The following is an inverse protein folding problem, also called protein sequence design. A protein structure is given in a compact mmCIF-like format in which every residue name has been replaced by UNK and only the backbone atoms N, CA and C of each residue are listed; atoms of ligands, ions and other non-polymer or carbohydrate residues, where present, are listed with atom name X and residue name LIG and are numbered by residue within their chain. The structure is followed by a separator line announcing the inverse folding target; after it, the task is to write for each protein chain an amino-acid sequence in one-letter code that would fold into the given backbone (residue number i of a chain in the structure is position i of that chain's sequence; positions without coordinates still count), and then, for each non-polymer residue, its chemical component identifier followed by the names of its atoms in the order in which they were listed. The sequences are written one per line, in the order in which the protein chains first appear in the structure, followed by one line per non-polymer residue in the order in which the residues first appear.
data_IF_803704460867
#
_entry.id   IF_803704460867
#
_cell.length_a   1.000
_cell.length_b   1.000
_cell.length_c   1.000
_cell.angle_alpha   90.00
_cell.angle_beta   90.00
_cell.angle_gamma   90.00
#
_symmetry.space_group_name_H-M   'P 1'
#
loop_
_entity.id
_entity.type
_entity.pdbx_description
1 polymer ?
#
# COMPACT_ATOMS: atom_id res chain seq x y z
N UNK A 1 -35.26 7.59 51.06
CA UNK A 1 -34.89 6.52 50.39
C UNK A 1 -34.53 6.69 48.39
N UNK A 2 -33.01 7.11 47.65
CA UNK A 2 -32.99 7.66 46.81
C UNK A 2 -32.97 6.60 45.54
N UNK A 3 -34.14 6.96 44.42
CA UNK A 3 -33.75 5.78 43.12
C UNK A 3 -33.55 7.30 42.24
N UNK A 4 -32.89 7.70 42.67
CA UNK A 4 -32.30 8.57 41.51
C UNK A 4 -31.67 7.40 40.24
N UNK A 5 -30.97 8.28 39.24
CA UNK A 5 -30.06 7.23 38.22
C UNK A 5 -30.47 5.75 37.76
N UNK A 6 -31.54 5.65 36.71
CA UNK A 6 -30.59 4.87 35.43
C UNK A 6 -31.41 5.70 34.35
N UNK A 7 -31.40 7.06 34.14
CA UNK A 7 -31.79 7.63 33.01
C UNK A 7 -30.40 6.56 32.09
N UNK A 8 -30.89 5.33 31.51
CA UNK A 8 -30.44 4.72 30.49
C UNK A 8 -29.53 5.78 29.61
N UNK A 9 -27.85 6.15 29.28
CA UNK A 9 -27.30 7.02 28.49
C UNK A 9 -26.84 6.07 26.99
N UNK A 10 -27.57 5.65 26.78
CA UNK A 10 -28.05 5.54 25.42
C UNK A 10 -27.14 6.65 24.38
N UNK A 11 -26.01 6.35 24.58
CA UNK A 11 -24.52 7.04 24.22
C UNK A 11 -24.47 6.67 22.38
N UNK A 12 -25.13 7.23 21.69
CA UNK A 12 -25.64 7.13 20.60
C UNK A 12 -24.21 6.79 20.02
N UNK A 13 -23.89 5.23 19.23
CA UNK A 13 -22.97 4.68 18.33
C UNK A 13 -22.93 5.79 17.64
N UNK A 14 -21.90 7.14 17.80
CA UNK A 14 -21.47 7.66 16.25
C UNK A 14 -21.22 6.78 15.06
N UNK A 15 -21.78 6.63 14.41
CA UNK A 15 -21.81 6.01 13.14
C UNK A 15 -20.19 6.76 12.51
N UNK A 16 -19.43 5.91 12.42
CA UNK A 16 -17.94 6.49 12.03
C UNK A 16 -18.49 6.89 10.68
N UNK A 17 -17.58 8.16 10.31
CA UNK A 17 -17.75 8.68 9.55
C UNK A 17 -16.43 7.90 8.64
N UNK A 18 -16.33 6.77 7.72
CA UNK A 18 -15.52 6.04 7.71
C UNK A 18 -15.40 6.93 6.45
N UNK A 19 -13.63 7.57 6.60
CA UNK A 19 -12.88 8.43 5.93
C UNK A 19 -12.31 7.26 4.46
N UNK A 20 -12.87 7.32 3.82
CA UNK A 20 -12.46 6.53 2.43
C UNK A 20 -10.62 6.99 2.30
N UNK A 21 -10.13 5.98 2.04
CA UNK A 21 -8.56 6.38 1.61
C UNK A 21 -8.37 6.87 -0.13
N UNK A 22 -8.05 8.16 -0.14
CA UNK A 22 -8.09 8.31 -1.23
C UNK A 22 -7.25 7.61 -2.21
N UNK A 23 -7.91 7.33 -3.29
CA UNK A 23 -7.54 6.96 -5.02
C UNK A 23 -6.58 7.36 -6.01
N UNK A 24 -5.79 7.06 -6.46
CA UNK A 24 -4.96 7.63 -7.67
C UNK A 24 -4.60 6.60 -8.68
N UNK A 25 -3.87 6.60 -9.72
CA UNK A 25 -3.77 6.09 -10.64
C UNK A 25 -2.60 4.93 -10.53
N UNK A 26 -2.56 3.83 -10.94
CA UNK A 26 -1.39 3.00 -10.65
C UNK A 26 0.06 3.28 -11.15
N UNK A 27 1.07 3.42 -10.23
CA UNK A 27 2.37 3.76 -10.99
C UNK A 27 2.19 5.78 -11.02
N UNK A 28 1.19 6.25 -10.75
CA UNK A 28 1.77 7.89 -10.44
C UNK A 28 2.57 7.91 -9.54
N UNK A 29 3.30 9.12 -9.61
CA UNK A 29 4.31 9.06 -8.27
C UNK A 29 3.26 10.11 -7.40
N UNK A 30 3.72 9.02 -6.02
CA UNK A 30 3.11 9.08 -4.70
C UNK A 30 2.16 8.31 -4.43
N UNK A 31 1.68 7.55 -5.56
CA UNK A 31 0.84 6.82 -5.10
C UNK A 31 1.19 5.14 -4.82
N UNK A 32 0.34 4.80 -3.94
CA UNK A 32 0.67 3.01 -3.58
C UNK A 32 0.44 2.04 -5.44
N UNK A 33 1.27 1.38 -5.69
CA UNK A 33 1.10 0.51 -7.07
C UNK A 33 0.51 -0.55 -6.48
N UNK A 34 0.12 -0.94 -5.12
CA UNK A 34 -0.49 -2.37 -4.98
C UNK A 34 -1.95 -1.93 -4.50
N UNK A 35 -2.56 -1.17 -3.51
CA UNK A 35 -3.61 -0.18 -3.40
C UNK A 35 -4.21 0.53 -3.78
N UNK A 36 -3.31 1.50 -4.55
CA UNK A 36 -3.90 3.09 -4.87
C UNK A 36 -4.50 3.99 -3.99
N UNK A 37 -3.81 3.88 -2.98
CA UNK A 37 -3.83 4.57 -1.60
C UNK A 37 -2.97 6.05 -2.34
N UNK A 38 -3.53 7.46 -2.17
CA UNK A 38 -2.42 8.68 -2.15
C UNK A 38 -1.83 8.55 -1.36
N UNK A 39 -0.13 8.79 -1.34
CA UNK A 39 0.92 8.27 -0.45
C UNK A 39 0.40 10.25 0.43
N UNK A 40 0.99 10.25 1.72
CA UNK A 40 1.66 11.46 2.10
C UNK A 40 2.96 11.86 2.11
N UNK A 41 3.18 13.26 1.91
CA UNK A 41 4.79 13.37 1.92
C UNK A 41 5.51 12.38 2.77
N UNK A 42 5.30 12.12 3.63
CA UNK A 42 6.25 11.32 4.87
C UNK A 42 6.17 9.54 4.70
N UNK A 43 4.61 9.26 3.88
CA UNK A 43 4.71 7.46 3.62
C UNK A 43 5.46 7.17 2.51
N UNK A 44 6.23 5.94 3.35
CA UNK A 44 7.19 5.45 2.00
C UNK A 44 6.56 4.07 1.73
N UNK A 45 6.95 3.45 -0.07
CA UNK A 45 6.56 2.07 -0.01
C UNK A 45 7.17 1.26 0.81
N UNK A 46 7.44 0.30 1.55
CA UNK A 46 7.75 -0.90 2.42
C UNK A 46 8.19 -1.50 1.05
N UNK A 47 10.15 -1.29 0.98
CA UNK A 47 10.74 -2.36 -0.23
C UNK A 47 11.93 -3.02 0.30
N UNK A 48 12.17 -3.85 -0.34
CA UNK A 48 13.63 -4.70 -0.29
C UNK A 48 14.05 -4.63 -1.66
N UNK A 49 15.70 -3.83 -1.75
CA UNK A 49 16.11 -3.50 -3.18
C UNK A 49 17.53 -4.81 -2.42
N UNK A 50 17.78 -5.46 -3.59
CA UNK A 50 18.84 -6.90 -3.71
C UNK A 50 20.16 -5.93 -3.99
N UNK A 51 21.17 -5.85 -3.85
CA UNK A 51 22.50 -5.74 -4.23
C UNK A 51 22.77 -6.20 -5.43
N UNK A 52 23.20 -5.61 -6.71
CA UNK A 52 23.70 -6.18 -8.01
C UNK A 52 24.43 -4.98 -8.80
N UNK A 53 25.74 -5.92 -9.35
CA UNK A 53 26.68 -5.48 -9.91
C UNK A 53 26.23 -4.54 -11.20
N UNK A 54 25.21 -4.91 -11.45
CA UNK A 54 24.22 -4.02 -12.71
C UNK A 54 24.42 -2.91 -12.72
N UNK A 55 23.86 -1.86 -13.64
CA UNK A 55 23.21 -0.66 -13.58
C UNK A 55 21.42 -0.75 -13.39
N UNK A 56 21.00 -1.74 -13.02
CA UNK A 56 19.61 -2.11 -12.43
C UNK A 56 19.73 -2.99 -10.86
N UNK A 57 19.04 -2.74 -10.46
CA UNK A 57 18.53 -3.50 -8.76
C UNK A 57 17.62 -4.35 -8.50
N UNK A 58 17.55 -5.59 -8.64
CA UNK A 58 15.87 -6.14 -8.33
C UNK A 58 15.43 -5.47 -7.31
N UNK A 59 14.12 -5.78 -6.96
CA UNK A 59 13.78 -4.85 -5.85
C UNK A 59 12.40 -5.25 -5.61
N UNK A 60 11.92 -5.78 -4.21
CA UNK A 60 10.33 -6.03 -3.80
C UNK A 60 9.46 -5.10 -3.02
N UNK A 61 8.46 -4.74 -3.56
CA UNK A 61 7.44 -3.84 -2.86
C UNK A 61 6.37 -4.70 -1.91
N UNK A 62 6.48 -4.55 -1.26
CA UNK A 62 5.33 -5.06 -0.20
C UNK A 62 4.05 -3.96 -0.04
N UNK A 63 3.92 -2.60 -0.06
CA UNK A 63 3.05 -1.99 -0.05
C UNK A 63 3.56 -0.57 0.86
N UNK A 64 2.34 -0.05 1.21
CA UNK A 64 2.05 1.15 1.90
C UNK A 64 1.79 0.89 3.34
N UNK A 65 1.97 2.16 4.33
CA UNK A 65 1.51 1.56 5.54
C UNK A 65 -0.02 1.60 5.72
N UNK A 66 -0.76 1.77 4.59
CA UNK A 66 -2.15 1.45 4.52
C UNK A 66 -2.92 0.41 3.99
N UNK A 67 -1.54 -0.40 3.27
CA UNK A 67 -1.72 -2.27 3.01
C UNK A 67 -0.90 -3.39 3.63
N UNK A 68 0.15 -2.76 4.35
CA UNK A 68 1.27 -3.38 4.76
C UNK A 68 1.71 -2.79 5.89
N UNK A 69 1.85 -3.58 7.41
CA UNK A 69 2.14 -5.13 7.00
C UNK A 69 0.24 -5.41 7.57
N UNK A 70 -0.24 -4.42 8.09
CA UNK A 70 -1.63 -4.83 8.09
C UNK A 70 -2.71 -3.87 7.24
N UNK A 71 -3.94 -4.78 6.44
CA UNK A 71 -4.88 -4.09 5.45
C UNK A 71 -5.95 -3.24 5.96
N UNK A 72 -5.64 -2.28 6.00
CA UNK A 72 -6.98 -1.29 6.49
C UNK A 72 -7.96 -1.40 5.66
N UNK A 73 -9.19 -1.44 5.77
CA UNK A 73 -10.37 -1.95 5.06
C UNK A 73 -11.09 -1.48 3.50
N UNK A 74 -10.23 -0.13 3.59
CA UNK A 74 -10.46 0.28 2.25
C UNK A 74 -9.56 0.46 1.35
N UNK A 75 -8.44 -0.53 1.76
CA UNK A 75 -7.14 -0.99 1.06
C UNK A 75 -7.19 -2.68 -0.18
N UNK A 76 -8.12 -2.53 -0.92
CA UNK A 76 -7.61 -3.55 -1.97
C UNK A 76 -6.65 -3.41 -2.44
N UNK A 77 -5.52 -5.05 -2.36
CA UNK A 77 -4.27 -5.37 -2.69
C UNK A 77 -4.71 -5.62 -4.57
N UNK A 78 -4.20 -5.03 -5.44
CA UNK A 78 -4.19 -5.54 -6.28
C UNK A 78 -3.17 -5.52 -7.49
N UNK A 79 -2.49 -6.59 -9.13
CA UNK A 79 -0.71 -6.16 -9.33
C UNK A 79 -0.98 -5.48 -10.05
N UNK A 80 -0.45 -4.39 -10.22
CA UNK A 80 -0.69 -3.50 -11.57
C UNK A 80 -0.52 -4.02 -12.92
N UNK A 81 0.00 -5.09 -13.54
CA UNK A 81 0.22 -5.94 -14.60
C UNK A 81 -0.96 -6.69 -15.06
N UNK A 82 -1.15 -7.39 -13.79
CA UNK A 82 -2.36 -8.93 -14.02
C UNK A 82 -3.49 -8.77 -13.56
N UNK A 83 -3.64 -7.44 -12.66
CA UNK A 83 -4.75 -7.20 -12.05
C UNK A 83 -4.97 -8.34 -10.96
N UNK A 84 -4.31 -9.12 -10.40
CA UNK A 84 -4.64 -10.70 -9.93
C UNK A 84 -4.29 -10.07 -8.35
N UNK A 85 -5.25 -10.70 -7.55
CA UNK A 85 -5.40 -10.23 -6.09
C UNK A 85 -3.81 -10.39 -5.49
N UNK A 86 -3.42 -9.77 -4.52
CA UNK A 86 -1.83 -9.43 -3.77
C UNK A 86 -1.86 -9.46 -2.58
N UNK A 87 -1.62 -11.21 -2.03
CA UNK A 87 -1.87 -11.14 -0.60
C UNK A 87 -0.93 -10.78 0.20
N UNK A 88 -1.36 -10.35 1.23
CA UNK A 88 -0.40 -9.22 2.67
C UNK A 88 0.99 -9.86 2.58
N UNK A 89 1.22 -10.84 2.75
CA UNK A 89 2.62 -11.42 2.45
C UNK A 89 2.97 -11.96 1.64
N UNK A 90 2.49 -11.51 0.16
CA UNK A 90 2.99 -11.12 -0.67
C UNK A 90 3.19 -10.00 -1.30
N UNK A 91 4.37 -10.16 -2.42
CA UNK A 91 5.03 -8.59 -3.14
C UNK A 91 5.22 -8.88 -4.12
N UNK A 92 5.13 -7.42 -4.92
CA UNK A 92 5.65 -6.79 -6.34
C UNK A 92 6.86 -7.40 -6.48
N UNK A 93 7.77 -7.58 -7.76
CA UNK A 93 8.36 -7.85 -8.41
C UNK A 93 8.94 -6.48 -9.30
N UNK A 94 9.87 -5.99 -9.00
CA UNK A 94 10.27 -4.25 -9.79
C UNK A 94 12.07 -4.67 -9.63
N UNK A 95 11.96 -3.63 -10.93
CA UNK A 95 13.61 -3.26 -10.89
C UNK A 95 13.49 -1.98 -10.87
N UNK A 96 14.76 -1.33 -10.19
CA UNK A 96 15.00 0.03 -9.58
C UNK A 96 16.51 0.42 -10.41
N UNK A 97 16.05 0.94 -11.57
CA UNK A 97 17.13 1.52 -12.46
C UNK A 97 17.82 2.77 -11.64
N UNK A 98 19.04 3.24 -11.73
CA UNK A 98 19.87 4.43 -11.54
C UNK A 98 20.47 4.60 -12.49
N UNK A 99 20.14 5.66 -12.95
CA UNK A 99 20.77 6.64 -13.76
C UNK A 99 21.49 8.23 -13.62
N UNK A 100 21.94 7.98 -12.41
CA UNK A 100 23.08 8.63 -11.36
C UNK A 100 22.16 9.30 -10.58
N UNK A 101 22.99 10.57 -9.86
CA UNK A 101 22.39 10.97 -8.55
C UNK A 101 20.42 11.16 -8.18
N UNK A 102 20.02 11.69 -9.81
CA UNK A 102 18.92 12.26 -9.73
C UNK A 102 17.69 11.37 -9.90
N UNK A 103 18.00 10.50 -11.02
CA UNK A 103 16.94 9.54 -12.21
C UNK A 103 17.32 8.54 -11.61
N UNK A 104 16.34 8.24 -10.40
CA UNK A 104 16.10 6.86 -9.81
C UNK A 104 14.60 6.56 -10.19
N UNK A 105 14.28 5.47 -11.10
CA UNK A 105 12.94 5.34 -11.60
C UNK A 105 12.87 3.52 -10.87
N UNK A 106 11.29 3.42 -10.48
CA UNK A 106 11.16 2.27 -10.58
C UNK A 106 10.17 1.26 -11.54
N UNK A 107 10.77 0.10 -12.33
CA UNK A 107 9.69 -0.55 -13.06
C UNK A 107 9.22 -1.62 -12.45
N UNK A 108 7.65 -1.44 -12.15
CA UNK A 108 7.16 -2.63 -11.73
C UNK A 108 6.79 -3.67 -12.60
N UNK A 109 7.71 -5.14 -12.68
CA UNK A 109 7.59 -6.49 -13.51
C UNK A 109 6.10 -7.36 -13.72
N UNK A 110 5.80 -7.74 -11.91
CA UNK A 110 4.68 -8.16 -11.74
C UNK A 110 4.51 -8.42 -10.60
N UNK A 111 3.57 -9.06 -10.20
CA UNK A 111 4.11 -10.27 -8.95
C UNK A 111 4.14 -11.34 -8.92
N UNK A 112 4.28 -12.75 -7.74
CA UNK A 112 4.17 -13.90 -7.81
C UNK A 112 3.62 -14.48 -8.64
N UNK A 113 2.20 -14.33 -9.43
CA UNK A 113 1.84 -15.25 -10.08
C UNK A 113 1.80 -14.99 -11.52
N UNK A 114 1.90 -13.91 -11.98
CA UNK A 114 2.44 -13.34 -13.76
C UNK A 114 3.81 -13.38 -14.08
N UNK A 115 4.58 -13.12 -13.10
CA UNK A 115 6.46 -12.60 -13.55
C UNK A 115 7.20 -14.46 -13.32
N UNK A 116 6.31 -15.38 -12.80
CA UNK A 116 6.77 -16.35 -11.79
C UNK A 116 8.23 -16.49 -11.82
N UNK A 117 8.81 -16.04 -10.67
CA UNK A 117 10.54 -15.23 -9.73
C UNK A 117 10.30 -16.03 -8.45
#
# INVERSE_FOLDING_TARGET
MIIAYFLFTMKGRKTGNTKYLPKGKPGAPGVCPICCTVLKKDEQLKTKVYPSEGTDRLCSIYGCPHCYPIVEPDADRFCPVCKAPVPTDSYLIARLFDRGKKDRHVHILGCRVCRHA
#
